data_IF_689620197554
#
_entry.id   IF_689620197554
#
_cell.length_a   1.000
_cell.length_b   1.000
_cell.length_c   1.000
_cell.angle_alpha   90.00
_cell.angle_beta   90.00
_cell.angle_gamma   90.00
#
_symmetry.space_group_name_H-M   'P 1'
#
loop_
_entity.id
_entity.type
_entity.pdbx_description
1 polymer ?
#
# COMPACT_ATOMS: atom_id res chain seq x y z
N UNK A 1 -20.27 -5.48 10.49
CA UNK A 1 -18.87 -5.55 9.13
C UNK A 1 -19.06 -4.72 8.24
N UNK A 2 -18.44 -3.22 8.14
CA UNK A 2 -18.44 -2.07 7.08
C UNK A 2 -18.25 -2.68 5.57
N UNK A 3 -18.60 -2.74 5.29
CA UNK A 3 -18.32 -3.06 3.53
C UNK A 3 -17.49 -2.05 3.07
N UNK A 4 -15.98 -2.55 2.46
CA UNK A 4 -14.69 -1.81 1.99
C UNK A 4 -15.73 -1.46 0.57
N UNK A 5 -15.58 -0.66 0.42
CA UNK A 5 -15.61 0.02 -0.71
C UNK A 5 -15.07 0.57 -1.93
N UNK A 6 -13.98 -0.43 -2.10
CA UNK A 6 -12.92 0.43 -2.79
C UNK A 6 -12.69 1.29 -3.60
N UNK A 7 -12.33 1.87 -4.22
CA UNK A 7 -11.78 2.80 -5.10
C UNK A 7 -11.64 2.75 -6.53
N UNK A 8 -10.93 1.17 -6.82
CA UNK A 8 -10.38 0.70 -7.80
C UNK A 8 -10.77 -0.74 -7.46
N UNK A 9 -10.95 -1.95 -8.72
CA UNK A 9 -11.29 -3.03 -8.66
C UNK A 9 -9.87 -3.79 -8.09
N UNK A 10 -10.04 -5.07 -8.04
CA UNK A 10 -8.75 -5.73 -7.20
C UNK A 10 -7.62 -5.96 -8.69
N UNK A 11 -8.48 -5.75 -10.41
CA UNK A 11 -7.65 -6.32 -11.39
C UNK A 11 -6.48 -5.16 -11.44
N UNK A 12 -7.53 -4.01 -11.27
CA UNK A 12 -6.62 -2.49 -11.30
C UNK A 12 -5.65 -2.12 -10.61
N UNK A 13 -5.68 -2.18 -9.09
CA UNK A 13 -4.37 -2.45 -8.40
C UNK A 13 -3.61 -3.76 -8.57
N UNK A 14 -3.48 -4.93 -9.38
CA UNK A 14 -2.81 -5.47 -9.82
C UNK A 14 -1.72 -5.16 -10.74
N UNK A 15 -2.59 -4.29 -11.51
CA UNK A 15 -2.48 -3.91 -13.16
C UNK A 15 -1.50 -2.65 -12.43
N UNK A 16 -1.55 -2.10 -11.88
CA UNK A 16 -0.83 -0.95 -11.34
C UNK A 16 0.60 -0.86 -10.67
N UNK A 17 0.40 -2.32 -9.96
CA UNK A 17 1.44 -3.17 -8.93
C UNK A 17 2.28 -3.90 -10.27
N UNK A 18 1.84 -4.10 -11.41
CA UNK A 18 2.68 -5.10 -12.21
C UNK A 18 3.74 -3.73 -13.15
N UNK A 19 2.84 -2.41 -13.36
CA UNK A 19 3.61 -1.25 -14.07
C UNK A 19 5.11 -0.71 -12.88
N UNK A 20 4.72 -0.97 -11.36
CA UNK A 20 5.37 -0.64 -10.47
C UNK A 20 6.69 -1.46 -10.82
N UNK A 21 6.35 -2.77 -10.36
CA UNK A 21 7.57 -3.76 -10.53
C UNK A 21 8.27 -3.46 -11.73
N UNK A 22 7.62 -3.34 -12.90
CA UNK A 22 8.46 -3.26 -13.98
C UNK A 22 9.39 -1.84 -14.28
N UNK A 23 8.76 -0.92 -13.45
CA UNK A 23 9.30 0.56 -13.57
C UNK A 23 10.71 -0.49 -12.43
N UNK A 24 10.90 -0.61 -11.16
CA UNK A 24 11.45 -0.91 -10.28
C UNK A 24 12.66 -1.77 -10.91
N UNK A 25 11.83 -3.03 -12.10
CA UNK A 25 12.80 -3.93 -13.01
C UNK A 25 14.12 -3.35 -13.39
N UNK A 26 13.57 -2.16 -14.35
CA UNK A 26 14.29 -1.76 -15.20
C UNK A 26 15.12 -0.58 -14.25
N UNK A 27 15.09 0.10 -13.47
CA UNK A 27 15.73 0.77 -12.86
C UNK A 27 17.08 0.27 -11.21
N UNK A 28 16.55 -1.51 -11.87
CA UNK A 28 17.82 -2.12 -10.81
C UNK A 28 17.58 -2.11 -9.59
N UNK A 29 16.29 -1.94 -8.91
CA UNK A 29 15.92 -2.31 -7.79
C UNK A 29 15.08 -3.20 -7.28
N UNK A 30 15.97 -3.19 -6.20
CA UNK A 30 15.04 -5.09 -5.48
C UNK A 30 13.72 -4.59 -4.53
N UNK A 31 13.88 -3.58 -3.76
CA UNK A 31 12.39 -2.78 -3.21
C UNK A 31 12.39 -1.54 -3.61
N UNK A 32 11.06 -1.05 -3.25
CA UNK A 32 11.05 0.41 -3.54
C UNK A 32 10.47 0.92 -2.19
N UNK A 33 10.59 1.53 -1.83
CA UNK A 33 10.11 2.38 -0.20
C UNK A 33 9.30 3.61 -0.78
N UNK A 34 8.25 4.14 -0.17
CA UNK A 34 7.82 5.36 -0.50
C UNK A 34 6.81 5.76 0.57
N UNK A 35 6.74 7.14 0.87
CA UNK A 35 5.74 7.84 1.63
C UNK A 35 4.69 9.04 1.18
N UNK A 36 4.66 8.98 -0.17
CA UNK A 36 3.67 9.97 -1.04
C UNK A 36 2.59 9.98 -0.32
N UNK A 37 1.38 9.99 -0.01
CA UNK A 37 0.35 9.56 0.20
C UNK A 37 -0.48 9.18 -0.89
N UNK A 38 -0.62 10.14 -2.04
CA UNK A 38 -0.84 9.96 -3.14
C UNK A 38 -0.74 8.72 -4.12
N UNK A 39 0.86 8.21 -3.92
CA UNK A 39 1.07 6.93 -4.58
C UNK A 39 0.65 5.62 -3.66
N UNK A 40 0.73 6.02 -2.07
CA UNK A 40 -0.06 5.21 -1.80
C UNK A 40 -1.69 4.66 -2.00
N UNK A 41 -2.09 5.87 -1.83
CA UNK A 41 -3.67 5.41 -2.48
C UNK A 41 -3.77 4.61 -3.85
N UNK A 42 -2.92 5.24 -4.82
CA UNK A 42 -3.15 4.35 -5.80
C UNK A 42 -2.53 2.91 -5.90
N UNK A 43 -1.51 2.60 -4.90
CA UNK A 43 -1.46 1.52 -4.57
C UNK A 43 -2.17 0.40 -4.33
N UNK A 44 -2.72 1.06 -2.73
CA UNK A 44 -3.23 -0.27 -1.81
C UNK A 44 -4.77 0.47 -1.68
N UNK A 45 -5.13 1.55 -2.00
CA UNK A 45 -6.55 2.33 -2.04
C UNK A 45 -6.78 2.88 -0.49
N UNK A 46 -5.51 3.27 0.51
CA UNK A 46 -5.62 3.49 1.40
C UNK A 46 -6.15 5.32 1.04
N UNK A 47 -7.28 5.36 2.21
CA UNK A 47 -7.48 6.88 2.31
C UNK A 47 -7.90 7.02 3.51
N UNK A 48 -6.99 8.09 4.20
CA UNK A 48 -6.53 8.58 5.47
C UNK A 48 -5.85 9.94 5.60
N UNK A 49 -6.14 10.76 6.61
CA UNK A 49 -5.50 11.80 7.19
C UNK A 49 -4.47 11.28 7.88
N UNK A 50 -3.35 10.64 7.87
CA UNK A 50 -2.56 10.90 8.48
C UNK A 50 -0.88 10.86 8.25
N UNK A 51 -0.47 11.70 7.32
CA UNK A 51 0.63 11.84 6.89
C UNK A 51 0.94 12.99 7.91
N UNK A 52 0.88 13.36 9.23
CA UNK A 52 1.00 13.77 9.63
C UNK A 52 2.45 12.98 10.28
N UNK A 53 2.43 11.26 10.48
CA UNK A 53 3.47 10.62 11.38
C UNK A 53 4.25 10.03 10.49
N UNK A 54 5.18 9.72 10.43
CA UNK A 54 5.91 8.98 9.23
C UNK A 54 5.26 7.41 8.90
N UNK A 55 4.89 7.32 7.78
CA UNK A 55 4.45 5.80 7.21
C UNK A 55 4.98 5.52 5.87
N UNK A 56 5.00 4.59 5.06
CA UNK A 56 5.23 4.69 3.75
C UNK A 56 4.59 2.96 3.52
N UNK A 57 5.14 2.20 2.05
CA UNK A 57 4.75 1.53 1.66
C UNK A 57 5.83 1.22 1.21
N UNK A 58 6.27 -0.56 1.52
CA UNK A 58 7.04 -1.24 0.53
C UNK A 58 6.44 -2.19 -0.04
N UNK A 59 7.42 -2.10 -1.57
CA UNK A 59 6.97 -2.79 -2.91
C UNK A 59 8.33 -3.82 -2.91
N UNK A 60 7.65 -5.10 -3.20
CA UNK A 60 8.58 -5.99 -3.54
C UNK A 60 8.28 -6.49 -4.76
N UNK A 61 8.66 -7.40 -5.94
CA UNK A 61 8.48 -7.83 -7.05
C UNK A 61 8.21 -9.22 -6.72
N UNK A 62 7.83 -10.29 -5.78
CA UNK A 62 7.02 -11.90 -5.18
C UNK A 62 6.15 -11.28 -4.29
N UNK A 63 6.25 -10.14 -3.56
CA UNK A 63 4.94 -10.36 -2.42
C UNK A 63 4.32 -9.23 -2.72
N UNK A 64 2.89 -9.07 -2.53
CA UNK A 64 2.53 -8.35 -2.19
C UNK A 64 2.77 -6.64 -1.06
N UNK A 65 2.40 -5.08 -1.44
CA UNK A 65 2.69 -3.82 -0.75
C UNK A 65 2.91 -4.22 0.72
N UNK A 66 3.85 -4.14 1.44
CA UNK A 66 3.70 -3.69 3.19
C UNK A 66 3.43 -2.46 3.29
N UNK A 67 2.86 -2.27 4.00
CA UNK A 67 2.58 -1.47 4.77
C UNK A 67 3.28 -0.88 6.73
N UNK A 68 4.28 0.11 6.52
CA UNK A 68 4.98 0.26 7.54
C UNK A 68 3.75 1.81 8.31
N UNK A 69 3.52 1.58 9.04
CA UNK A 69 2.72 3.00 9.52
C UNK A 69 2.81 2.39 11.01
N UNK A 70 2.12 3.99 12.18
CA UNK A 70 2.25 4.05 13.51
C UNK A 70 0.75 2.85 14.03
N UNK A 71 0.94 2.14 14.93
CA UNK A 71 0.17 1.41 15.42
C UNK A 71 -1.55 1.95 15.79
N UNK A 72 -1.59 2.78 16.00
CA UNK A 72 -2.77 4.10 16.29
C UNK A 72 -3.61 3.84 14.98
N UNK A 73 -2.94 3.48 13.55
CA UNK A 73 -3.66 4.30 12.37
C UNK A 73 -3.74 2.49 11.64
N UNK A 74 -3.52 1.28 12.04
CA UNK A 74 -3.69 0.11 11.64
C UNK A 74 -5.36 -0.20 11.49
N UNK A 75 -5.78 0.45 12.66
CA UNK A 75 -7.29 -0.04 12.91
C UNK A 75 -7.93 0.96 11.32
N UNK A 76 -7.51 1.90 10.97
CA UNK A 76 -8.05 2.78 9.70
C UNK A 76 -8.11 1.97 8.52
N UNK A 77 -6.68 1.48 8.55
CA UNK A 77 -6.04 0.87 7.52
C UNK A 77 -7.15 -0.86 6.68
N UNK A 78 -7.15 -1.40 8.06
CA UNK A 78 -8.10 -2.70 8.12
C UNK A 78 -9.32 -2.57 7.26
N UNK A 79 -10.09 -1.26 7.26
CA UNK A 79 -11.11 -1.27 7.02
C UNK A 79 -10.90 -0.81 4.99
N UNK A 80 -10.06 -0.20 4.71
CA UNK A 80 -9.63 0.10 3.35
C UNK A 80 -8.71 -0.59 2.35
N UNK A 81 -7.57 -0.89 2.47
CA UNK A 81 -6.69 -1.33 2.11
C UNK A 81 -7.08 -3.02 1.42
N UNK A 82 -6.68 -3.43 0.41
CA UNK A 82 -6.84 -4.59 -0.33
C UNK A 82 -6.21 -6.34 0.01
N UNK A 83 -4.86 -5.67 0.94
CA UNK A 83 -4.01 -6.74 1.28
C UNK A 83 -4.13 -7.05 2.45
N UNK A 84 -3.59 -8.54 2.72
CA UNK A 84 -4.25 -9.03 4.18
C UNK A 84 -3.77 -8.40 5.19
N UNK A 85 -4.26 -8.66 6.23
CA UNK A 85 -3.92 -8.19 7.66
C UNK A 85 -2.05 -7.99 7.62
N UNK A 86 -1.32 -9.32 7.11
CA UNK A 86 -0.25 -9.61 7.94
C UNK A 86 0.95 -8.80 6.96
N UNK A 87 0.07 -7.85 6.00
CA UNK A 87 1.37 -6.95 5.49
C UNK A 87 0.97 -5.80 5.98
N UNK A 88 0.17 -5.17 7.24
CA UNK A 88 0.51 -4.00 7.93
C UNK A 88 1.31 -4.40 9.34
N UNK A 89 2.51 -3.85 9.37
CA UNK A 89 4.01 -3.43 10.10
C UNK A 89 3.99 -2.72 10.96
N UNK A 90 2.97 -2.35 12.29
CA UNK A 90 3.31 -1.58 13.41
C UNK A 90 4.87 -1.45 13.63
N UNK A 91 4.98 -0.27 13.57
CA UNK A 91 6.13 0.47 14.86
C UNK A 91 5.49 1.17 15.67
#
# INVERSE_FOLDING_TARGET
>A
MSQVNPVFTRGEFNRQLSKTRKAMAKAGLDALFFEAPSNMTWLTGYEGWSFYVHQGILVFHDADPIRWERNQDTNGERRTVWMPDCQILPH
#
